data_IF_251321081552
#
_entry.id   IF_251321081552
#
_cell.length_a   1.000
_cell.length_b   1.000
_cell.length_c   1.000
_cell.angle_alpha   90.00
_cell.angle_beta   90.00
_cell.angle_gamma   90.00
#
_symmetry.space_group_name_H-M   'P 1'
#
loop_
_entity.id
_entity.type
_entity.pdbx_description
1 polymer ?
#
# COMPACT_ATOMS: atom_id res chain seq x y z
N UNK A 1 50.18 -3.02 32.99
CA UNK A 1 49.34 -3.49 31.57
C UNK A 1 48.62 -1.70 31.00
N UNK A 2 49.14 -1.72 29.77
CA UNK A 2 48.72 -0.72 29.42
C UNK A 2 47.60 -0.59 28.71
N UNK A 3 46.52 -0.15 28.67
CA UNK A 3 45.11 0.56 28.23
C UNK A 3 45.14 1.62 27.08
N UNK A 4 44.41 0.55 25.73
CA UNK A 4 44.43 1.32 24.42
C UNK A 4 42.85 1.76 24.27
N UNK A 5 42.87 2.95 24.48
CA UNK A 5 41.63 3.86 23.98
C UNK A 5 41.48 3.77 22.55
N UNK A 6 40.67 3.28 22.06
CA UNK A 6 40.01 3.37 20.87
C UNK A 6 39.29 4.50 20.88
N UNK A 7 39.55 5.64 19.99
CA UNK A 7 38.44 6.78 19.63
C UNK A 7 38.18 6.17 18.41
N UNK A 8 36.47 6.02 18.91
CA UNK A 8 35.82 5.61 17.28
C UNK A 8 35.00 7.57 17.36
N UNK A 9 35.54 7.88 16.24
CA UNK A 9 35.07 9.37 15.49
C UNK A 9 33.97 8.09 14.87
N UNK A 10 32.68 8.80 15.44
CA UNK A 10 31.64 8.76 14.43
C UNK A 10 31.56 9.95 13.14
N UNK A 11 31.84 10.19 12.04
CA UNK A 11 31.54 10.97 11.78
C UNK A 11 30.87 10.64 10.80
N UNK A 12 29.38 10.71 10.58
CA UNK A 12 28.39 10.32 9.40
C UNK A 12 27.03 10.62 9.15
N UNK A 13 27.10 11.49 8.65
CA UNK A 13 25.85 12.61 7.89
C UNK A 13 24.55 12.27 9.09
N UNK A 14 24.08 13.55 9.14
CA UNK A 14 22.47 14.01 9.04
C UNK A 14 21.53 13.16 8.20
N UNK A 15 21.23 12.27 8.45
CA UNK A 15 20.12 11.73 7.63
C UNK A 15 18.66 12.34 8.42
N UNK A 16 17.94 13.07 7.89
CA UNK A 16 16.80 13.94 8.34
C UNK A 16 15.98 12.62 7.90
N UNK A 17 15.35 12.24 8.82
CA UNK A 17 14.32 11.55 8.85
C UNK A 17 13.41 11.76 9.13
N UNK A 18 12.85 12.65 8.93
CA UNK A 18 11.55 13.06 8.31
C UNK A 18 10.45 12.41 9.03
N UNK A 19 9.32 12.60 10.34
CA UNK A 19 8.65 12.25 10.46
C UNK A 19 7.73 11.52 9.90
N UNK A 20 7.61 10.69 9.06
CA UNK A 20 6.68 10.28 8.17
C UNK A 20 5.65 10.10 9.39
N UNK A 21 4.56 10.56 9.40
CA UNK A 21 3.60 10.26 10.14
C UNK A 21 3.01 9.20 9.49
N UNK A 22 2.85 7.96 10.04
CA UNK A 22 2.01 6.67 9.32
C UNK A 22 0.01 7.14 9.70
N UNK A 23 0.29 8.05 9.04
CA UNK A 23 -1.50 8.19 9.08
C UNK A 23 -1.99 7.08 8.80
N UNK A 24 -2.17 5.84 9.64
CA UNK A 24 -3.35 5.03 8.55
C UNK A 24 -4.45 6.11 8.98
N UNK A 25 -4.84 6.34 7.61
CA UNK A 25 -6.07 6.39 7.35
C UNK A 25 -7.10 5.50 7.32
N UNK A 26 -7.92 5.99 7.79
CA UNK A 26 -9.25 4.88 8.75
C UNK A 26 -9.51 4.33 7.02
N UNK A 27 -9.13 3.34 6.39
CA UNK A 27 -9.20 2.64 5.21
C UNK A 27 -10.23 2.58 4.93
N UNK A 28 -11.66 3.34 4.68
CA UNK A 28 -12.89 2.68 4.32
C UNK A 28 -12.89 2.80 2.97
N UNK A 29 -12.66 1.87 1.74
CA UNK A 29 -13.18 1.70 0.36
C UNK A 29 -14.07 2.65 0.57
N UNK A 30 -14.04 3.71 -0.23
CA UNK A 30 -15.20 4.31 -0.52
C UNK A 30 -15.08 3.83 -1.98
N UNK A 31 -15.85 3.35 -2.60
CA UNK A 31 -16.68 2.90 -3.92
C UNK A 31 -16.27 3.84 -5.53
N UNK A 32 -15.36 3.02 -5.43
CA UNK A 32 -13.98 4.12 -6.66
C UNK A 32 -15.08 3.45 -8.04
N UNK A 33 -15.04 4.33 -8.84
CA UNK A 33 -15.36 3.73 -10.15
C UNK A 33 -14.01 2.84 -10.88
N UNK A 34 -14.50 1.88 -11.60
CA UNK A 34 -13.52 0.69 -11.90
C UNK A 34 -12.04 2.00 -13.14
N UNK A 35 -12.75 3.10 -13.34
CA UNK A 35 -11.38 4.01 -14.04
C UNK A 35 -10.51 4.85 -13.18
N UNK A 36 -11.20 4.76 -11.80
CA UNK A 36 -10.21 5.59 -10.73
C UNK A 36 -8.80 5.15 -10.73
N UNK A 37 -8.84 3.50 -10.84
CA UNK A 37 -7.13 3.02 -10.41
C UNK A 37 -6.50 3.45 -11.93
N UNK A 38 -6.41 3.31 -12.63
CA UNK A 38 -5.85 3.44 -14.35
C UNK A 38 -6.08 4.73 -14.36
N UNK A 39 -6.83 5.95 -13.91
CA UNK A 39 -6.37 7.15 -13.73
C UNK A 39 -5.33 7.53 -12.73
N UNK A 40 -5.54 7.07 -11.68
CA UNK A 40 -4.88 7.50 -10.44
C UNK A 40 -3.05 7.16 -10.82
N UNK A 41 -2.89 5.28 -10.83
CA UNK A 41 -1.91 4.79 -11.25
C UNK A 41 -1.11 4.94 -12.17
N UNK A 42 -2.11 5.01 -13.68
CA UNK A 42 -1.47 4.60 -14.47
C UNK A 42 -1.56 3.61 -15.71
N UNK A 43 -1.46 3.58 -16.79
CA UNK A 43 -1.52 2.21 -17.74
C UNK A 43 -0.11 1.17 -16.80
N UNK A 44 0.62 1.38 -16.54
CA UNK A 44 1.64 0.83 -16.06
C UNK A 44 1.00 0.00 -14.94
N UNK A 45 -0.05 0.21 -14.32
CA UNK A 45 -0.28 -0.37 -13.81
C UNK A 45 -1.60 -1.28 -13.94
N UNK A 46 -1.68 -1.57 -14.50
CA UNK A 46 -2.90 -1.96 -15.65
C UNK A 46 -3.26 -3.47 -14.77
N UNK A 47 -2.53 -4.44 -14.46
CA UNK A 47 -3.05 -5.82 -14.02
C UNK A 47 -3.53 -5.67 -12.76
N UNK A 48 -2.40 -4.73 -12.00
CA UNK A 48 -3.00 -4.66 -10.57
C UNK A 48 -4.12 -3.94 -10.30
N UNK A 49 -4.80 -2.88 -11.52
CA UNK A 49 -5.77 -2.04 -11.20
C UNK A 49 -6.70 -2.84 -11.59
N UNK A 50 -6.62 -4.09 -12.74
CA UNK A 50 -8.14 -5.17 -13.02
C UNK A 50 -7.75 -5.94 -11.67
N UNK A 51 -6.78 -6.11 -11.32
CA UNK A 51 -7.39 -7.33 -9.99
C UNK A 51 -7.78 -6.53 -8.98
N UNK A 52 -7.73 -5.53 -8.41
CA UNK A 52 -8.03 -4.52 -7.26
C UNK A 52 -9.44 -4.70 -7.82
N UNK A 53 -10.08 -4.14 -9.12
CA UNK A 53 -11.66 -4.09 -9.57
C UNK A 53 -12.24 -5.21 -9.48
N UNK A 54 -11.68 -5.78 -9.79
CA UNK A 54 -12.49 -7.70 -9.64
C UNK A 54 -12.64 -8.04 -8.21
N UNK A 55 -11.65 -8.08 -7.61
CA UNK A 55 -11.78 -8.67 -5.78
C UNK A 55 -12.71 -6.86 -5.17
N UNK A 56 -12.96 -6.09 -5.56
CA UNK A 56 -13.69 -5.01 -5.09
C UNK A 56 -15.35 -5.26 -5.70
N UNK A 57 -15.43 -5.62 -6.70
CA UNK A 57 -16.62 -6.61 -7.58
C UNK A 57 -17.01 -8.00 -7.01
N UNK A 58 -16.78 -8.87 -6.55
CA UNK A 58 -16.31 -10.02 -5.65
C UNK A 58 -17.19 -9.83 -4.74
N UNK A 59 -16.26 -8.66 -3.98
CA UNK A 59 -16.80 -8.42 -1.91
C UNK A 59 -18.20 -7.88 -2.55
N UNK A 60 -18.99 -6.91 -3.26
CA UNK A 60 -20.08 -6.54 -3.01
C UNK A 60 -20.86 -7.51 -3.64
N UNK A 61 -20.85 -8.44 -4.90
CA UNK A 61 -21.64 -8.93 -4.92
C UNK A 61 -21.79 -10.40 -3.96
N UNK A 62 -20.68 -10.72 -3.46
CA UNK A 62 -20.75 -11.92 -1.85
C UNK A 62 -21.43 -10.92 -0.77
N UNK A 63 -21.22 -9.68 -0.50
CA UNK A 63 -21.82 -9.39 0.43
C UNK A 63 -23.34 -8.96 0.31
N UNK A 64 -24.14 -8.61 -0.85
CA UNK A 64 -25.14 -8.62 -1.12
C UNK A 64 -25.70 -10.23 -0.96
N UNK A 65 -25.15 -11.07 -1.37
CA UNK A 65 -26.04 -12.42 -1.15
C UNK A 65 -25.35 -12.78 0.36
N UNK A 66 -25.00 -12.19 1.10
CA UNK A 66 -24.53 -12.76 2.78
C UNK A 66 -23.43 -13.63 3.10
N UNK A 67 -22.82 -13.60 1.90
CA UNK A 67 -21.78 -14.70 1.62
C UNK A 67 -20.38 -14.20 2.73
N UNK A 68 -19.77 -14.52 3.68
CA UNK A 68 -18.42 -14.89 4.35
C UNK A 68 -17.24 -14.30 3.58
N UNK A 69 -17.15 -14.88 2.66
CA UNK A 69 -16.06 -14.69 1.73
C UNK A 69 -15.94 -13.27 0.74
N UNK A 70 -17.19 -12.43 0.80
CA UNK A 70 -16.86 -11.23 1.08
C UNK A 70 -15.49 -10.58 1.42
N UNK A 71 -15.32 -11.11 2.55
CA UNK A 71 -14.21 -10.38 3.62
C UNK A 71 -12.79 -11.05 2.95
N UNK A 72 -12.65 -11.83 2.30
CA UNK A 72 -11.40 -12.28 1.73
C UNK A 72 -11.17 -11.77 0.94
N UNK A 73 -12.76 -11.44 -0.43
CA UNK A 73 -12.11 -10.43 -1.87
C UNK A 73 -12.31 -8.72 -1.73
N UNK A 74 -12.53 -8.62 0.16
CA UNK A 74 -12.19 -7.10 -0.01
C UNK A 74 -10.90 -7.10 0.51
N UNK A 75 -10.15 -8.02 1.22
CA UNK A 75 -8.82 -8.08 1.64
C UNK A 75 -7.76 -8.13 0.38
N UNK A 76 -8.36 -8.88 -0.29
CA UNK A 76 -7.35 -9.09 -1.55
C UNK A 76 -7.63 -7.34 -2.08
N UNK A 77 -8.62 -7.03 -2.47
CA UNK A 77 -8.54 -5.89 -2.96
C UNK A 77 -7.52 -4.23 -2.48
N UNK A 78 -7.99 -4.55 -0.81
CA UNK A 78 -7.00 -3.80 0.11
C UNK A 78 -5.62 -4.11 -0.14
N UNK A 79 -5.11 -5.85 -0.28
CA UNK A 79 -3.44 -5.79 -0.54
C UNK A 79 -3.15 -5.17 -2.06
N UNK A 80 -4.10 -5.07 -2.79
CA UNK A 80 -3.81 -4.77 -4.37
C UNK A 80 -3.41 -3.14 -4.45
N UNK A 81 -4.90 -2.31 -3.82
CA UNK A 81 -4.44 -1.40 -3.10
C UNK A 81 -3.16 -0.94 -2.46
N UNK A 82 -2.78 -1.38 -1.62
CA UNK A 82 -1.63 -1.34 -1.12
C UNK A 82 -0.77 -1.22 -2.12
N UNK A 83 -0.35 -2.54 -2.43
CA UNK A 83 0.53 -2.59 -3.46
C UNK A 83 0.80 -1.36 -4.81
N UNK A 84 -0.32 -0.98 -5.37
CA UNK A 84 -0.84 0.65 -6.16
C UNK A 84 0.19 1.45 -5.67
N UNK A 85 0.08 1.95 -4.74
CA UNK A 85 0.36 2.85 -3.53
C UNK A 85 2.04 2.37 -3.31
N UNK A 86 2.45 1.46 -3.09
CA UNK A 86 3.97 1.30 -2.84
C UNK A 86 4.70 0.86 -4.18
N UNK A 87 4.10 0.61 -5.47
CA UNK A 87 4.63 0.70 -6.80
C UNK A 87 4.99 2.33 -7.08
N UNK A 88 3.13 2.90 -7.10
CA UNK A 88 3.82 4.92 -7.25
C UNK A 88 4.59 5.28 -6.46
N UNK A 89 4.90 4.71 -4.98
CA UNK A 89 6.11 5.88 -4.21
C UNK A 89 7.56 5.06 -4.63
N UNK A 90 7.92 4.28 -5.30
CA UNK A 90 9.27 3.80 -5.90
C UNK A 90 9.62 4.24 -7.51
N UNK A 91 8.03 5.18 -7.60
CA UNK A 91 8.06 5.57 -9.12
C UNK A 91 9.07 4.87 -10.47
N UNK A 92 8.17 3.51 -10.08
CA UNK A 92 7.80 2.54 -10.97
C UNK A 92 6.98 3.10 -11.99
#
# INVERSE_FOLDING_TARGET
MKIRKITLTVTGAAMLAGVASAQASTYSPEPHSKEWCHNTFGDGQHDLCNYYNWATDAARILRQNGEDQAKDYQSAADEALRRLYEEQKRGL
#
